data_IF_145595630392
#
_entry.id   IF_145595630392
#
_cell.length_a   1.000
_cell.length_b   1.000
_cell.length_c   1.000
_cell.angle_alpha   90.00
_cell.angle_beta   90.00
_cell.angle_gamma   90.00
#
_symmetry.space_group_name_H-M   'P 1'
#
loop_
_entity.id
_entity.type
_entity.pdbx_description
1 polymer ?
#
# COMPACT_ATOMS: atom_id res chain seq x y z
N UNK A 1 11.61 5.51 22.15
CA UNK A 1 11.99 4.10 22.33
C UNK A 1 12.88 4.26 23.38
N UNK A 2 13.90 5.04 23.53
CA UNK A 2 15.11 5.25 24.13
C UNK A 2 14.82 5.57 25.52
N UNK A 3 13.98 6.16 26.23
CA UNK A 3 13.79 6.46 26.96
C UNK A 3 13.66 6.24 28.60
N UNK A 4 14.39 6.41 29.36
CA UNK A 4 14.22 6.11 30.85
C UNK A 4 12.97 5.59 31.32
N UNK A 5 12.24 4.34 31.69
CA UNK A 5 10.96 4.14 31.90
C UNK A 5 10.06 4.12 31.16
N UNK A 6 10.40 3.84 30.01
CA UNK A 6 9.95 3.98 28.70
C UNK A 6 9.36 2.35 28.08
N UNK A 7 8.49 1.49 28.14
CA UNK A 7 8.68 0.49 27.35
C UNK A 7 8.98 0.28 25.56
N UNK A 8 9.60 0.34 24.95
CA UNK A 8 10.07 0.71 23.93
C UNK A 8 9.16 -0.47 23.12
N UNK A 9 9.25 -2.09 23.72
CA UNK A 9 8.96 -3.01 23.30
C UNK A 9 7.31 -3.30 22.96
N UNK A 10 6.21 -2.12 23.93
CA UNK A 10 4.94 -2.29 23.18
C UNK A 10 4.34 -0.56 22.89
N UNK A 11 5.24 0.49 22.53
CA UNK A 11 4.97 1.47 22.18
C UNK A 11 4.53 1.27 20.78
N UNK A 12 3.61 2.06 20.45
CA UNK A 12 2.99 1.70 18.73
C UNK A 12 3.01 3.26 18.67
N UNK A 13 2.39 3.67 17.05
CA UNK A 13 2.53 4.73 16.70
C UNK A 13 0.99 4.78 15.51
N UNK A 14 0.32 5.51 15.41
CA UNK A 14 -0.66 5.79 13.98
C UNK A 14 -0.03 6.23 13.32
N UNK A 15 1.39 7.11 13.17
CA UNK A 15 1.80 7.23 11.83
C UNK A 15 2.36 5.51 11.33
N UNK A 16 1.94 5.40 9.99
CA UNK A 16 2.51 3.90 9.27
C UNK A 16 3.88 4.75 8.88
N UNK A 17 4.05 5.58 8.25
CA UNK A 17 5.30 5.90 7.73
C UNK A 17 6.92 6.28 8.19
N UNK A 18 6.09 6.81 9.52
CA UNK A 18 7.39 6.68 10.79
C UNK A 18 7.43 4.99 11.54
N UNK A 19 6.58 4.50 11.45
CA UNK A 19 6.84 3.07 11.63
C UNK A 19 7.80 2.09 10.75
N UNK A 20 7.16 2.38 9.18
CA UNK A 20 8.29 2.35 7.98
C UNK A 20 9.55 2.30 8.32
N UNK A 21 9.84 3.69 9.13
CA UNK A 21 11.34 4.43 8.98
C UNK A 21 12.00 4.37 10.44
N UNK A 22 11.53 3.81 11.43
CA UNK A 22 11.70 3.31 12.25
C UNK A 22 11.98 2.00 12.89
N UNK A 23 10.94 1.11 12.55
CA UNK A 23 10.85 -0.31 12.48
C UNK A 23 10.68 -1.03 11.42
N UNK A 24 10.52 -0.50 10.38
CA UNK A 24 10.96 -1.42 8.83
C UNK A 24 9.10 -1.58 8.52
N UNK A 25 9.46 -2.60 7.22
CA UNK A 25 8.17 -2.48 6.09
C UNK A 25 7.11 -3.70 6.51
N UNK A 26 7.84 -4.34 7.78
CA UNK A 26 6.89 -5.57 8.55
C UNK A 26 5.47 -4.85 9.42
N UNK A 27 6.62 -3.80 10.59
CA UNK A 27 5.92 -2.93 11.16
C UNK A 27 4.76 -2.18 10.67
N UNK A 28 5.28 -1.52 9.52
CA UNK A 28 4.17 -0.28 8.85
C UNK A 28 2.91 -1.28 8.32
N UNK A 29 3.14 -2.93 7.70
CA UNK A 29 1.79 -3.54 7.52
C UNK A 29 0.75 -3.76 8.40
N UNK A 30 1.69 -4.17 9.77
CA UNK A 30 0.80 -4.62 10.78
C UNK A 30 0.32 -3.23 11.35
N UNK A 31 0.97 -2.28 11.37
CA UNK A 31 0.30 -1.23 11.84
C UNK A 31 -1.14 -0.51 10.71
N UNK A 32 -0.99 -0.86 9.29
CA UNK A 32 -2.08 -0.38 8.55
C UNK A 32 -3.53 -1.16 9.00
N UNK A 33 -2.98 -2.69 8.80
CA UNK A 33 -3.81 -3.96 9.32
C UNK A 33 -4.39 -3.38 11.15
N UNK A 34 -4.10 -2.76 11.88
CA UNK A 34 -4.20 -2.69 13.11
C UNK A 34 -5.22 -1.28 12.93
N UNK A 35 -4.73 -0.13 12.61
CA UNK A 35 -5.50 1.05 12.07
C UNK A 35 -6.90 1.07 11.60
N UNK A 36 -6.88 0.19 10.06
CA UNK A 36 -8.07 -0.48 9.28
C UNK A 36 -8.99 -0.99 10.24
N UNK A 37 -8.38 -1.84 11.12
CA UNK A 37 -9.42 -2.96 11.76
C UNK A 37 -9.80 -1.92 12.88
N UNK A 38 -9.36 -0.42 13.65
CA UNK A 38 -9.85 0.21 14.76
C UNK A 38 -11.08 0.90 14.26
N UNK A 39 -10.92 1.60 12.89
CA UNK A 39 -11.85 2.41 12.28
C UNK A 39 -13.12 1.59 11.73
N UNK A 40 -12.71 0.11 11.27
CA UNK A 40 -14.06 -0.67 10.93
C UNK A 40 -14.67 -1.28 11.71
N UNK A 41 -14.23 -1.16 13.16
CA UNK A 41 -14.50 -1.99 14.38
C UNK A 41 -15.59 -3.01 14.71
N UNK A 42 -17.19 -1.98 14.12
CA UNK A 42 -18.52 -2.09 14.40
C UNK A 42 -19.13 -2.91 13.54
N UNK A 43 -18.09 -2.98 12.59
CA UNK A 43 -18.35 -3.55 10.80
C UNK A 43 -17.83 -5.11 11.05
N UNK A 44 -18.60 -6.22 10.84
CA UNK A 44 -18.63 -7.44 10.96
C UNK A 44 -17.95 -7.98 9.69
N UNK A 45 -16.36 -7.31 9.70
CA UNK A 45 -15.50 -7.61 8.14
C UNK A 45 -14.28 -8.61 8.51
N UNK A 46 -14.18 -9.62 7.93
CA UNK A 46 -13.18 -10.63 8.32
C UNK A 46 -11.74 -10.00 7.98
N UNK A 47 -11.27 -10.13 9.29
CA UNK A 47 -9.95 -9.78 9.16
C UNK A 47 -8.75 -10.05 8.16
N UNK A 48 -9.26 -10.97 7.59
CA UNK A 48 -8.37 -11.77 6.35
C UNK A 48 -7.98 -10.42 4.95
N UNK A 49 -9.44 -9.87 4.72
CA UNK A 49 -9.75 -8.99 4.20
C UNK A 49 -8.86 -7.42 4.65
N UNK A 50 -8.64 -7.36 5.15
CA UNK A 50 -7.57 -5.82 5.71
C UNK A 50 -6.29 -6.26 5.87
N UNK A 51 -5.54 -7.52 6.46
CA UNK A 51 -4.40 -8.68 6.13
C UNK A 51 -4.18 -8.16 4.48
N UNK A 52 -4.79 -8.74 3.29
CA UNK A 52 -4.44 -8.39 2.50
C UNK A 52 -4.60 -7.31 1.83
N UNK A 53 -5.35 -6.45 2.48
CA UNK A 53 -4.86 -5.13 2.05
C UNK A 53 -3.99 -4.17 2.44
N UNK A 54 -3.40 -4.41 3.48
CA UNK A 54 -1.55 -4.47 4.02
C UNK A 54 -0.44 -5.07 3.11
N UNK A 55 -1.38 -6.05 3.09
CA UNK A 55 -0.12 -7.29 1.98
C UNK A 55 0.07 -6.12 0.41
N UNK A 56 -0.70 -6.00 0.05
CA UNK A 56 -0.71 -5.25 -1.39
C UNK A 56 0.11 -3.49 -0.90
N UNK A 57 -0.31 -3.12 0.19
CA UNK A 57 -0.27 -1.59 0.41
C UNK A 57 1.46 -1.64 0.54
N UNK A 58 2.13 -2.99 0.70
CA UNK A 58 3.72 -3.22 1.51
C UNK A 58 4.53 -4.21 0.39
N UNK A 59 4.34 -5.03 -0.18
CA UNK A 59 5.24 -6.32 -1.09
C UNK A 59 5.86 -5.45 -2.02
N UNK A 60 6.25 -4.12 -2.05
CA UNK A 60 7.17 -3.88 -3.22
C UNK A 60 7.89 -3.10 -2.12
N UNK A 61 7.98 -3.50 -0.79
CA UNK A 61 9.24 -3.15 -0.22
C UNK A 61 8.88 -1.09 0.26
N UNK A 62 8.03 -0.86 -0.12
CA UNK A 62 7.55 0.43 0.62
C UNK A 62 5.85 0.58 0.66
N UNK A 63 5.37 1.65 1.22
CA UNK A 63 4.10 1.89 1.45
C UNK A 63 3.44 2.75 0.33
N UNK A 64 2.49 1.88 -0.41
CA UNK A 64 1.91 2.33 -1.47
C UNK A 64 0.66 2.65 -1.61
N UNK A 65 -0.04 3.68 -1.11
CA UNK A 65 -1.07 3.81 -1.40
C UNK A 65 -2.16 3.71 -2.10
N UNK A 66 -3.60 3.29 -1.46
CA UNK A 66 -4.40 3.42 -2.87
C UNK A 66 -4.75 4.27 -3.84
N UNK A 67 -3.82 4.85 -4.36
CA UNK A 67 -4.82 6.31 -5.02
C UNK A 67 -3.90 6.23 -6.23
N UNK A 68 -4.08 7.18 -7.08
CA UNK A 68 -3.53 6.92 -8.59
C UNK A 68 -1.99 7.00 -8.63
N UNK A 69 -1.23 7.84 -7.64
CA UNK A 69 0.15 7.43 -7.83
C UNK A 69 0.83 6.41 -7.16
N UNK A 70 -0.17 5.77 -6.47
CA UNK A 70 0.36 4.23 -5.75
C UNK A 70 0.14 2.99 -6.74
N UNK A 71 -0.82 3.24 -7.43
CA UNK A 71 -1.11 1.97 -7.70
C UNK A 71 -0.28 2.11 -9.57
N UNK A 72 -0.36 3.26 -9.82
CA UNK A 72 0.82 2.92 -11.14
C UNK A 72 1.90 2.80 -10.87
N UNK A 73 2.70 2.83 -9.62
CA UNK A 73 3.73 1.76 -8.92
C UNK A 73 3.79 0.72 -8.86
N UNK A 74 2.76 -0.11 -8.21
CA UNK A 74 2.20 -1.59 -7.98
C UNK A 74 2.27 -2.61 -9.56
N UNK A 75 1.83 -2.28 -10.44
CA UNK A 75 1.31 -2.41 -11.25
C UNK A 75 2.17 -1.85 -12.66
N UNK A 76 2.39 -2.90 -14.10
CA UNK A 76 2.89 -2.47 -14.67
C UNK A 76 2.44 -2.65 -16.11
N UNK A 77 1.01 -3.46 -16.01
CA UNK A 77 0.12 -3.02 -17.30
C UNK A 77 -0.54 -2.24 -17.95
N UNK A 78 -0.30 -1.44 -18.57
CA UNK A 78 -0.68 -0.26 -19.41
C UNK A 78 -1.75 0.06 -20.23
N UNK A 79 -2.98 -1.31 -20.61
CA UNK A 79 -4.22 -0.99 -20.60
C UNK A 79 -5.20 -1.21 -19.13
N UNK A 80 -4.19 -1.91 -17.83
CA UNK A 80 -4.81 -2.55 -17.09
C UNK A 80 -4.41 -0.31 -16.01
N UNK A 81 -3.54 -0.19 -15.93
CA UNK A 81 -3.29 1.40 -15.67
C UNK A 81 -4.00 2.23 -15.87
N UNK A 82 -4.54 2.54 -17.48
CA UNK A 82 -5.26 3.32 -18.36
C UNK A 82 -7.08 3.21 -18.40
N UNK A 83 -7.35 1.93 -17.69
CA UNK A 83 -8.38 1.79 -16.74
C UNK A 83 -8.91 2.18 -15.49
N UNK A 84 -7.76 2.94 -15.21
CA UNK A 84 -7.95 3.85 -13.63
C UNK A 84 -7.32 4.80 -13.66
N UNK A 85 -8.31 5.79 -13.89
CA UNK A 85 -7.94 7.30 -14.02
C UNK A 85 -7.10 7.87 -15.30
N UNK A 86 -6.43 9.15 -15.36
CA UNK A 86 -5.69 9.38 -16.65
C UNK A 86 -5.30 8.36 -17.59
N UNK A 87 -6.63 7.52 -18.25
CA UNK A 87 -6.20 7.36 -19.11
C UNK A 87 -5.51 7.70 -20.81
N UNK A 88 -5.55 9.20 -21.14
CA UNK A 88 -4.40 9.50 -22.19
C UNK A 88 -3.27 9.58 -21.96
N UNK A 89 -2.91 9.96 -20.37
CA UNK A 89 -1.62 9.82 -20.32
C UNK A 89 -0.61 8.39 -20.06
N UNK A 90 -1.71 7.73 -19.62
CA UNK A 90 -1.35 6.38 -20.00
C UNK A 90 -1.04 5.39 -21.11
N UNK A 91 -1.57 6.44 -22.05
CA UNK A 91 -1.57 5.46 -23.33
C UNK A 91 -0.49 6.55 -24.49
N UNK A 92 -0.33 7.71 -24.26
CA UNK A 92 0.60 8.46 -24.69
C UNK A 92 2.01 7.98 -24.19
N UNK A 93 2.15 8.00 -23.31
CA UNK A 93 3.30 7.81 -22.50
C UNK A 93 3.88 6.16 -22.81
N UNK A 94 2.90 5.35 -23.05
CA UNK A 94 3.18 4.01 -23.64
C UNK A 94 3.12 4.15 -25.18
N UNK A 95 2.76 4.96 -26.04
CA UNK A 95 2.79 4.63 -27.21
C UNK A 95 4.10 5.56 -27.15
N UNK A 96 4.94 6.49 -26.97
CA UNK A 96 5.97 7.26 -26.87
C UNK A 96 6.90 5.97 -25.76
N UNK A 97 6.81 5.46 -25.42
CA UNK A 97 7.92 4.49 -24.64
C UNK A 97 8.36 2.89 -25.51
N UNK A 98 7.35 2.86 -26.80
CA UNK A 98 7.21 1.40 -27.27
C UNK A 98 6.56 0.24 -26.13
N UNK A 99 5.95 0.50 -24.96
CA UNK A 99 5.22 -0.40 -24.36
C UNK A 99 5.02 -1.38 -25.00
N UNK A 100 5.12 -2.77 -24.52
CA UNK A 100 4.35 -4.24 -25.01
C UNK A 100 3.39 -4.62 -23.52
N UNK A 101 2.18 -4.46 -23.59
CA UNK A 101 1.36 -5.09 -22.46
C UNK A 101 1.22 -6.50 -22.83
N UNK A 102 1.05 -7.46 -22.11
CA UNK A 102 1.44 -9.16 -21.94
C UNK A 102 -0.13 -9.34 -21.23
N UNK A 103 -1.33 -8.60 -21.93
CA UNK A 103 -2.72 -8.92 -21.41
C UNK A 103 -2.78 -10.00 -20.57
N UNK A 104 -1.80 -10.06 -19.76
CA UNK A 104 -2.28 -10.73 -18.63
C UNK A 104 -3.18 -10.52 -17.45
N UNK A 105 -3.54 -9.86 -17.28
CA UNK A 105 -4.87 -8.48 -16.86
C UNK A 105 -5.70 -9.33 -16.90
N UNK A 106 -6.72 -9.03 -15.20
CA UNK A 106 -8.83 -9.45 -15.54
C UNK A 106 -8.89 -8.68 -16.72
#
# INVERSE_FOLDING_TARGET
MNTEGVDGTKTSTNNVMEARDILGIEAARSTIAHEIGEVMGDMDIDPRHMQLLADVMTYKGEVLGITRFGLSKMRDSVLQLASFEKTPDHLFDAAAGMKTDKIEGV
#
